data_IF_373637950755
#
_entry.id   IF_373637950755
#
_cell.length_a   1.000
_cell.length_b   1.000
_cell.length_c   1.000
_cell.angle_alpha   90.00
_cell.angle_beta   90.00
_cell.angle_gamma   90.00
#
_symmetry.space_group_name_H-M   'P 1'
#
loop_
_entity.id
_entity.type
_entity.pdbx_description
1 polymer ?
#
# COMPACT_ATOMS: atom_id res chain seq x y z
N UNK A 1 -9.52 -1.73 16.18
CA UNK A 1 -8.25 -2.21 15.30
C UNK A 1 -9.07 -1.43 14.02
N UNK A 2 -7.90 -1.12 13.62
CA UNK A 2 -8.17 -0.59 12.09
C UNK A 2 -7.95 -2.07 11.05
N UNK A 3 -8.90 -2.24 9.90
CA UNK A 3 -8.57 -3.39 9.43
C UNK A 3 -7.60 -3.51 8.51
N UNK A 4 -7.02 -2.51 7.96
CA UNK A 4 -6.09 -2.06 7.07
C UNK A 4 -5.15 -1.40 7.08
N UNK A 5 -3.51 -1.21 6.89
CA UNK A 5 -2.61 -0.68 7.34
C UNK A 5 -2.50 0.88 6.44
N UNK A 6 -1.79 1.78 7.43
CA UNK A 6 -1.65 3.09 6.24
C UNK A 6 -1.52 3.01 4.53
N UNK A 7 -0.16 1.87 4.20
CA UNK A 7 0.16 2.33 2.93
C UNK A 7 -1.28 1.46 1.96
N UNK A 8 -1.71 0.36 2.45
CA UNK A 8 -2.98 -0.03 2.25
C UNK A 8 -3.76 1.06 1.84
N UNK A 9 -4.41 1.83 2.70
CA UNK A 9 -5.26 2.78 2.53
C UNK A 9 -4.77 4.17 1.40
N UNK A 10 -3.35 4.79 1.35
CA UNK A 10 -2.94 5.05 0.55
C UNK A 10 -3.18 4.50 -1.33
N UNK A 11 -2.68 3.23 -0.90
CA UNK A 11 -2.84 2.36 -2.39
C UNK A 11 -4.39 2.49 -2.72
N UNK A 12 -5.16 2.32 -1.34
CA UNK A 12 -6.90 2.12 -1.88
C UNK A 12 -6.92 3.47 -2.56
N UNK A 13 -7.08 4.49 -2.08
CA UNK A 13 -7.47 5.53 -2.51
C UNK A 13 -6.71 5.99 -3.84
N UNK A 14 -5.87 5.52 -4.39
CA UNK A 14 -4.73 5.75 -5.63
C UNK A 14 -5.59 5.16 -6.53
N UNK A 15 -6.24 3.62 -6.27
CA UNK A 15 -6.38 2.51 -6.91
C UNK A 15 -8.01 2.41 -6.91
N UNK A 16 -9.21 3.06 -6.12
CA UNK A 16 -10.17 3.45 -6.11
C UNK A 16 -10.46 4.72 -7.45
N UNK A 17 -9.32 5.67 -7.43
CA UNK A 17 -9.87 6.86 -8.39
C UNK A 17 -9.49 5.96 -9.20
N UNK A 18 -8.08 5.13 -9.94
CA UNK A 18 -7.96 5.05 -11.30
C UNK A 18 -9.31 4.03 -11.67
N UNK A 19 -10.02 3.07 -10.94
CA UNK A 19 -10.98 2.21 -11.45
C UNK A 19 -12.15 3.08 -11.60
N UNK A 20 -12.48 3.67 -11.22
CA UNK A 20 -13.54 4.86 -11.32
C UNK A 20 -13.33 5.39 -12.39
N UNK A 21 -12.28 6.22 -13.08
CA UNK A 21 -11.42 6.60 -14.14
C UNK A 21 -11.91 5.75 -15.21
N UNK A 22 -11.39 4.53 -15.34
CA UNK A 22 -10.89 3.11 -16.33
C UNK A 22 -12.61 2.75 -16.81
N UNK A 23 -13.66 2.63 -15.62
CA UNK A 23 -15.04 2.72 -16.16
C UNK A 23 -15.47 4.06 -16.59
N UNK A 24 -15.14 4.83 -16.72
CA UNK A 24 -15.52 6.29 -17.24
C UNK A 24 -16.83 6.58 -16.51
N UNK A 25 -16.58 6.27 -14.81
CA UNK A 25 -17.73 7.13 -14.20
C UNK A 25 -17.54 7.90 -12.87
N UNK A 26 -17.95 9.23 -12.49
CA UNK A 26 -17.83 9.74 -11.74
C UNK A 26 -18.41 9.18 -10.38
N UNK A 27 -17.40 10.12 -8.90
CA UNK A 27 -17.64 9.49 -7.62
C UNK A 27 -19.34 9.63 -7.75
N UNK A 28 -19.96 10.33 -8.49
CA UNK A 28 -21.65 10.54 -8.05
C UNK A 28 -22.13 9.31 -8.41
N UNK A 29 -21.92 8.79 -9.42
CA UNK A 29 -22.14 7.97 -10.55
C UNK A 29 -21.95 6.64 -9.57
N UNK A 30 -20.34 6.06 -9.00
CA UNK A 30 -20.16 5.56 -8.40
C UNK A 30 -21.11 5.22 -6.81
N UNK A 31 -21.30 6.05 -6.81
CA UNK A 31 -22.63 6.18 -5.10
C UNK A 31 -23.90 5.44 -5.66
N UNK A 32 -24.19 6.37 -6.93
CA UNK A 32 -25.57 5.58 -7.07
C UNK A 32 -25.62 4.55 -7.43
N UNK A 33 -24.79 3.82 -8.65
CA UNK A 33 -24.48 2.34 -8.50
C UNK A 33 -24.45 1.57 -6.96
N UNK A 34 -23.80 2.29 -6.20
CA UNK A 34 -23.69 0.88 -4.87
C UNK A 34 -25.15 1.38 -3.87
N UNK A 35 -26.03 2.04 -4.53
CA UNK A 35 -27.03 2.43 -3.67
C UNK A 35 -26.82 3.34 -2.31
N UNK A 36 -25.85 4.23 -2.88
CA UNK A 36 -24.79 4.83 -1.39
C UNK A 36 -25.48 6.32 -1.63
N UNK A 37 -24.85 7.08 -0.28
CA UNK A 37 -25.09 8.90 -0.02
C UNK A 37 -24.08 9.02 -1.22
N UNK A 38 -24.05 10.76 -1.92
CA UNK A 38 -23.01 10.84 -2.73
C UNK A 38 -21.98 10.68 -2.14
N UNK A 39 -21.83 11.22 -1.30
CA UNK A 39 -20.80 11.46 -0.94
C UNK A 39 -19.84 10.66 0.05
N UNK A 40 -20.31 9.74 0.38
CA UNK A 40 -19.62 7.93 0.51
C UNK A 40 -18.41 7.88 0.15
N UNK A 41 -17.93 7.85 -1.30
CA UNK A 41 -17.09 7.55 -2.33
C UNK A 41 -16.19 8.63 -1.82
N UNK A 42 -16.85 10.04 -1.83
CA UNK A 42 -15.57 10.60 -1.17
C UNK A 42 -15.27 10.68 0.50
N UNK A 43 -15.73 10.19 0.94
CA UNK A 43 -15.12 9.79 2.39
C UNK A 43 -14.40 8.57 2.95
N UNK A 44 -14.44 7.64 1.33
CA UNK A 44 -13.77 6.20 1.54
C UNK A 44 -12.21 7.13 0.87
N UNK A 45 -12.33 7.76 -0.32
CA UNK A 45 -11.29 8.46 -0.55
C UNK A 45 -10.09 9.14 0.49
N UNK A 46 -11.05 10.46 1.28
CA UNK A 46 -10.30 11.31 2.06
C UNK A 46 -10.11 10.48 3.77
N UNK A 47 -10.60 9.33 3.74
CA UNK A 47 -10.18 8.92 5.53
C UNK A 47 -9.47 7.97 5.60
N UNK A 48 -9.22 7.98 6.69
CA UNK A 48 -7.72 7.11 7.04
C UNK A 48 -8.17 5.82 7.47
N UNK A 49 -9.29 5.00 6.81
CA UNK A 49 -10.12 4.00 7.28
C UNK A 49 -11.09 3.36 6.49
N UNK A 50 -11.53 2.82 6.41
CA UNK A 50 -12.35 1.83 5.49
C UNK A 50 -12.73 0.22 6.14
N UNK A 51 -13.87 0.15 6.33
CA UNK A 51 -14.58 -1.22 6.84
C UNK A 51 -14.23 -2.22 5.68
N UNK A 52 -13.97 -3.35 5.87
CA UNK A 52 -13.42 -4.97 4.90
C UNK A 52 -14.84 -4.99 4.98
N UNK A 53 -16.53 -4.69 5.08
CA UNK A 53 -17.45 -4.99 4.47
C UNK A 53 -17.35 -3.77 2.75
N UNK A 54 -17.16 -3.07 2.84
CA UNK A 54 -16.97 -1.88 2.21
C UNK A 54 -15.89 -2.14 0.93
N UNK A 55 -14.74 -2.19 1.57
CA UNK A 55 -13.88 -3.23 0.22
C UNK A 55 -14.35 -4.29 -0.22
N UNK A 56 -15.09 -5.22 -0.04
CA UNK A 56 -16.06 -6.38 -0.40
C UNK A 56 -16.83 -5.60 -1.65
N UNK A 57 -17.94 -4.66 -0.72
CA UNK A 57 -18.89 -4.45 -1.77
C UNK A 57 -18.00 -3.70 -2.96
N UNK A 58 -16.94 -2.97 -2.83
CA UNK A 58 -16.12 -2.22 -3.95
C UNK A 58 -15.47 -3.50 -4.79
N UNK A 59 -15.07 -4.35 -4.56
CA UNK A 59 -14.39 -5.72 -5.27
C UNK A 59 -15.48 -6.68 -5.91
N UNK A 60 -16.42 -6.67 -5.63
CA UNK A 60 -18.01 -7.13 -6.31
C UNK A 60 -18.11 -6.40 -7.47
N UNK A 61 -18.54 -4.77 -7.10
CA UNK A 61 -18.97 -3.90 -8.26
C UNK A 61 -17.99 -3.94 -9.02
N UNK A 62 -16.40 -3.79 -8.93
CA UNK A 62 -15.23 -3.93 -9.71
C UNK A 62 -15.10 -4.66 -10.41
N UNK A 63 -15.35 -6.29 -10.52
CA UNK A 63 -15.08 -7.70 -10.43
C UNK A 63 -13.71 -7.41 -10.59
N UNK A 64 -13.08 -7.72 -8.94
CA UNK A 64 -11.85 -7.54 -8.81
C UNK A 64 -11.71 -8.27 -7.72
N UNK A 65 -10.26 -8.47 -7.51
CA UNK A 65 -9.91 -9.31 -5.83
C UNK A 65 -9.79 -8.38 -4.68
N UNK A 66 -9.88 -8.56 -3.62
CA UNK A 66 -9.41 -7.26 -2.49
C UNK A 66 -7.90 -6.86 -2.19
N UNK A 67 -6.95 -7.69 -2.91
CA UNK A 67 -5.60 -7.45 -2.95
C UNK A 67 -4.99 -6.46 -3.94
N UNK A 68 -6.01 -6.57 -5.31
CA UNK A 68 -5.97 -5.75 -6.38
C UNK A 68 -6.24 -4.12 -5.85
N UNK A 69 -7.28 -4.55 -5.17
CA UNK A 69 -7.63 -3.02 -4.75
C UNK A 69 -6.96 -2.41 -3.59
N UNK A 70 -6.82 -3.08 -2.60
CA UNK A 70 -5.86 -2.69 -1.15
C UNK A 70 -4.54 -2.45 -1.26
N UNK A 71 -3.88 -3.41 -2.23
CA UNK A 71 -2.34 -4.28 -2.35
C UNK A 71 -2.17 -5.09 -1.37
N UNK A 72 -1.12 -5.61 -1.46
CA UNK A 72 -0.45 -6.59 -0.90
C UNK A 72 -0.14 -5.96 0.41
N UNK A 73 0.10 -6.06 2.00
CA UNK A 73 0.65 -6.04 3.15
C UNK A 73 1.96 -6.24 2.58
N UNK A 74 2.69 -7.27 2.62
CA UNK A 74 4.19 -7.67 2.19
C UNK A 74 4.55 -6.49 1.05
N UNK A 75 4.32 -6.54 -0.28
CA UNK A 75 4.19 -5.15 -1.34
C UNK A 75 4.90 -3.73 -0.52
N UNK A 76 3.58 -3.41 0.19
CA UNK A 76 3.26 -2.39 0.33
C UNK A 76 4.50 -2.19 2.04
N UNK A 77 4.67 -2.86 2.71
CA UNK A 77 5.34 -2.75 3.84
C UNK A 77 6.52 -1.77 3.93
N UNK A 78 6.97 -1.02 4.76
CA UNK A 78 8.04 -0.30 4.61
C UNK A 78 9.44 -0.40 5.35
N UNK A 79 10.80 -0.51 4.28
CA UNK A 79 11.62 0.05 5.16
C UNK A 79 12.55 0.99 5.16
N UNK A 80 13.09 0.92 6.24
CA UNK A 80 14.27 2.57 6.74
C UNK A 80 14.94 1.60 6.19
N UNK A 81 15.95 2.32 4.67
CA UNK A 81 16.91 2.40 4.33
C UNK A 81 18.24 2.79 4.35
N UNK A 82 19.21 2.37 4.74
CA UNK A 82 20.32 2.98 5.09
C UNK A 82 21.49 2.56 4.44
N UNK A 83 22.67 3.49 3.84
CA UNK A 83 23.63 2.98 2.96
C UNK A 83 24.99 3.95 4.03
N UNK A 84 26.00 2.99 3.89
CA UNK A 84 27.29 3.38 4.52
C UNK A 84 26.59 3.73 6.51
N UNK A 85 25.36 3.33 7.03
CA UNK A 85 25.25 3.39 8.17
C UNK A 85 24.53 4.17 8.50
N UNK A 86 24.35 5.58 7.32
CA UNK A 86 23.63 6.55 7.23
C UNK A 86 21.79 6.87 6.82
N UNK A 87 20.98 6.97 7.44
CA UNK A 87 19.90 6.61 7.24
C UNK A 87 19.32 7.67 5.86
N UNK A 88 19.18 7.52 4.55
CA UNK A 88 18.45 7.57 3.79
C UNK A 88 16.99 8.08 3.33
N UNK A 89 16.47 7.17 3.51
CA UNK A 89 14.88 6.77 3.52
C UNK A 89 14.11 5.95 4.18
N UNK A 90 12.70 6.11 4.30
CA UNK A 90 11.76 4.68 4.16
C UNK A 90 10.93 4.78 3.05
N UNK A 91 10.73 3.48 2.56
CA UNK A 91 9.84 3.75 1.69
C UNK A 91 9.67 1.91 1.22
N UNK A 92 8.69 1.37 0.62
CA UNK A 92 8.23 0.01 -0.32
C UNK A 92 9.40 -0.67 -1.11
N UNK A 93 9.98 -1.87 -0.79
CA UNK A 93 10.72 -2.63 -2.03
C UNK A 93 11.02 -1.87 -3.46
N UNK A 94 9.74 -1.89 -4.41
CA UNK A 94 9.34 -1.39 -5.06
C UNK A 94 9.98 0.02 -5.24
N UNK A 95 9.81 1.27 -4.51
CA UNK A 95 10.17 2.31 -4.24
C UNK A 95 11.61 2.68 -4.10
N UNK A 96 12.36 1.30 -3.43
CA UNK A 96 13.45 1.50 -2.77
C UNK A 96 14.56 0.57 -4.15
N UNK A 97 14.14 0.21 -5.01
CA UNK A 97 14.52 -0.56 -6.08
C UNK A 97 14.62 0.43 -7.00
N UNK A 98 14.21 1.58 -7.31
CA UNK A 98 14.25 2.69 -8.10
C UNK A 98 15.35 3.42 -7.58
N UNK A 99 15.16 3.92 -6.09
CA UNK A 99 16.13 5.02 -5.56
C UNK A 99 17.61 4.41 -5.57
N UNK A 100 17.27 2.80 -5.16
CA UNK A 100 19.11 2.34 -5.08
C UNK A 100 19.77 1.58 -6.56
N UNK A 101 18.80 1.65 -7.71
CA UNK A 101 18.73 0.42 -8.85
C UNK A 101 19.25 -0.74 -8.99
N UNK A 102 18.51 -0.67 -7.81
CA UNK A 102 18.58 -3.06 -7.21
C UNK A 102 17.54 -3.28 -7.59
N UNK A 103 17.53 -4.60 -7.81
CA UNK A 103 16.15 -5.60 -8.22
C UNK A 103 15.51 -6.27 -6.77
N UNK A 104 14.25 -6.00 -7.01
CA UNK A 104 14.00 -6.45 -5.55
C UNK A 104 14.20 -7.86 -4.62
N UNK A 105 14.26 -8.57 -5.48
CA UNK A 105 14.66 -10.29 -5.54
C UNK A 105 16.28 -9.56 -4.21
N UNK A 106 16.93 -8.83 -4.69
CA UNK A 106 18.29 -8.73 -4.03
C UNK A 106 18.04 -7.89 -3.16
N UNK A 107 17.21 -6.69 -2.80
CA UNK A 107 16.70 -6.27 -1.95
C UNK A 107 16.17 -6.92 -0.85
N UNK A 108 15.30 -7.97 -0.71
CA UNK A 108 14.73 -9.05 0.00
C UNK A 108 15.95 -9.91 0.44
N UNK A 109 17.14 -10.78 0.09
CA UNK A 109 18.05 -11.19 -0.12
C UNK A 109 19.25 -10.08 1.10
N UNK A 110 19.22 -9.10 1.30
CA UNK A 110 19.90 -7.92 2.13
C UNK A 110 18.97 -7.74 3.46
N UNK A 111 17.71 -7.91 3.09
CA UNK A 111 16.70 -7.60 4.10
C UNK A 111 17.38 -9.03 5.07
N UNK A 112 16.66 -10.14 4.44
CA UNK A 112 17.21 -11.53 4.89
C UNK A 112 18.46 -12.13 5.69
N UNK A 113 19.62 -11.23 5.25
CA UNK A 113 21.08 -11.07 5.94
C UNK A 113 21.00 -9.99 6.89
N UNK A 114 20.14 -8.68 7.18
CA UNK A 114 20.36 -8.32 8.21
C UNK A 114 19.63 -8.35 9.24
N UNK A 115 18.23 -9.45 9.07
CA UNK A 115 17.88 -10.58 9.93
C UNK A 115 18.60 -11.17 10.73
N UNK A 116 19.93 -11.59 10.36
CA UNK A 116 20.36 -12.74 10.60
C UNK A 116 21.86 -12.01 11.38
N UNK A 117 21.57 -10.26 11.38
CA UNK A 117 22.73 -9.75 11.90
C UNK A 117 23.76 -9.62 11.36
N UNK A 118 24.13 -10.53 9.92
CA UNK A 118 25.16 -10.30 8.82
C UNK A 118 25.15 -9.16 8.01
N UNK A 119 25.71 -8.00 7.83
CA UNK A 119 25.71 -6.74 6.45
C UNK A 119 25.69 -7.14 5.94
N UNK A 120 25.18 -6.70 4.90
CA UNK A 120 24.80 -7.25 3.15
C UNK A 120 26.16 -5.70 2.94
N UNK A 121 27.34 -6.08 2.62
CA UNK A 121 28.01 -4.75 2.17
C UNK A 121 27.69 -3.56 2.83
N UNK A 122 27.38 -2.31 2.03
CA UNK A 122 27.20 -1.02 2.62
C UNK A 122 25.70 -0.54 3.04
N UNK A 123 24.83 -1.79 2.61
CA UNK A 123 23.47 -1.14 2.61
C UNK A 123 22.80 -2.10 4.19
N UNK A 124 21.75 -1.53 4.51
CA UNK A 124 20.81 -2.46 5.21
C UNK A 124 19.69 -1.37 5.43
N UNK A 125 18.87 -2.59 5.25
CA UNK A 125 17.17 -2.56 5.21
C UNK A 125 17.34 -3.04 6.50
N UNK A 126 15.88 -2.21 7.52
CA UNK A 126 15.25 -2.66 8.11
C UNK A 126 13.55 -2.56 8.07
N UNK A 127 12.98 -3.44 8.25
CA UNK A 127 11.65 -3.67 8.37
C UNK A 127 10.77 -2.76 9.09
N UNK A 128 9.71 -1.42 8.90
CA UNK A 128 8.78 -0.97 9.23
C UNK A 128 8.21 -1.29 10.30
N UNK A 129 8.23 -2.06 11.35
CA UNK A 129 6.92 -2.27 12.23
C UNK A 129 5.86 -1.22 12.33
N UNK A 130 4.51 -0.96 12.12
CA UNK A 130 3.81 -0.10 12.25
C UNK A 130 3.14 -0.41 13.79
N UNK A 131 3.63 0.26 15.07
CA UNK A 131 3.72 -0.22 16.01
C UNK A 131 1.92 0.18 16.25
N UNK A 132 0.73 -0.19 16.71
CA UNK A 132 -0.19 0.02 16.98
C UNK A 132 -0.65 1.14 17.84
N UNK A 133 -0.46 2.58 17.64
CA UNK A 133 -1.13 3.36 18.75
C UNK A 133 -2.17 3.39 18.86
#
# INVERSE_FOLDING_TARGET
MRDYTRNQMDHFRQQLQLLILGKGLTRKELSRKLDRNQNTIQQWITKDDIKSAHVHELCQFFNIDEKTLMGDPEELTDYRFFDQGKYICTAPLKELSKITGKDVSILKYYIHLNEQGREAGQFRLERVIEDEK
#
